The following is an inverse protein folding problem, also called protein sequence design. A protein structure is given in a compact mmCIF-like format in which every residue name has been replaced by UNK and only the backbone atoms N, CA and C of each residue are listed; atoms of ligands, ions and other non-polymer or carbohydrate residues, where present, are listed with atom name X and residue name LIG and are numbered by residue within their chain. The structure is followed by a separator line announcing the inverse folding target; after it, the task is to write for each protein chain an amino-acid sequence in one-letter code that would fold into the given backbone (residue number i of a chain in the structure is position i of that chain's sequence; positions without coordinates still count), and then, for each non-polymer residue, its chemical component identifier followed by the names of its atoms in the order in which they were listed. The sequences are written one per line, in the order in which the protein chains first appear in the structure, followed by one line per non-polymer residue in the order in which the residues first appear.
data_IF_609199960422
#
_entry.id   IF_609199960422
#
_cell.length_a   1.000
_cell.length_b   1.000
_cell.length_c   1.000
_cell.angle_alpha   90.00
_cell.angle_beta   90.00
_cell.angle_gamma   90.00
#
_symmetry.space_group_name_H-M   'P 1'
#
loop_
_entity.id
_entity.type
_entity.pdbx_description
1 polymer ?
#
# COMPACT_ATOMS: atom_id res chain seq x y z
N UNK A 1 13.01 -2.86 -4.28
CA UNK A 1 13.86 -2.14 -3.70
C UNK A 1 13.27 -1.65 -2.31
N UNK A 2 13.60 -1.44 -1.10
CA UNK A 2 12.62 -0.76 -0.37
C UNK A 2 13.21 0.65 0.26
N UNK A 3 12.28 1.57 0.44
CA UNK A 3 12.00 2.97 0.76
C UNK A 3 11.27 2.99 1.48
N UNK A 4 11.71 3.98 2.29
CA UNK A 4 10.69 4.53 3.60
C UNK A 4 10.97 6.25 3.39
N UNK A 5 9.84 6.94 2.67
CA UNK A 5 10.16 8.39 2.60
C UNK A 5 9.19 9.25 3.68
N UNK A 6 9.50 10.78 4.27
CA UNK A 6 9.12 11.35 4.84
C UNK A 6 8.77 12.93 4.04
N UNK A 7 7.80 13.43 4.28
CA UNK A 7 7.47 15.02 3.57
C UNK A 7 6.97 15.45 5.29
N UNK A 8 7.08 16.50 5.06
CA UNK A 8 6.88 17.90 6.11
C UNK A 8 5.90 18.49 5.11
N UNK A 9 5.12 18.90 5.27
CA UNK A 9 4.15 20.21 4.43
C UNK A 9 4.21 21.64 5.67
N UNK A 10 4.65 22.71 5.55
CA UNK A 10 4.99 23.92 6.54
C UNK A 10 3.68 24.89 6.50
N UNK A 11 2.48 24.24 6.00
CA UNK A 11 1.05 25.13 6.45
C UNK A 11 0.49 24.40 7.47
N UNK A 12 0.85 22.86 7.97
CA UNK A 12 -0.25 22.53 8.91
C UNK A 12 0.78 20.96 8.99
N UNK A 13 0.53 20.60 10.31
CA UNK A 13 1.41 19.71 10.54
C UNK A 13 0.76 18.51 10.42
N UNK A 14 0.84 17.90 9.14
CA UNK A 14 0.41 16.91 8.57
C UNK A 14 2.18 16.09 8.05
N UNK A 15 2.21 15.08 9.06
CA UNK A 15 3.15 13.87 8.83
C UNK A 15 2.53 12.86 8.11
N UNK A 16 3.16 12.43 6.87
CA UNK A 16 3.07 11.94 5.53
C UNK A 16 4.14 10.35 5.64
N UNK A 17 3.58 9.44 6.38
CA UNK A 17 4.63 8.02 6.12
C UNK A 17 4.18 7.19 5.15
N UNK A 18 5.28 6.96 4.28
CA UNK A 18 5.12 5.69 2.61
C UNK A 18 5.73 4.28 2.85
N UNK A 19 5.31 3.47 2.56
CA UNK A 19 5.80 1.99 2.75
C UNK A 19 5.61 1.45 1.46
N UNK A 20 6.89 1.51 0.46
CA UNK A 20 6.57 1.21 -0.52
C UNK A 20 6.88 -0.18 -1.28
N UNK A 21 6.12 -0.92 -1.82
CA UNK A 21 6.52 -2.40 -2.58
C UNK A 21 6.65 -2.18 -4.38
N UNK A 22 7.24 -2.86 -4.57
CA UNK A 22 7.70 -2.65 -5.84
C UNK A 22 7.78 -4.27 -6.44
N UNK A 23 6.99 -4.74 -7.33
CA UNK A 23 6.76 -6.02 -8.19
C UNK A 23 7.86 -5.46 -9.56
N UNK A 24 8.55 -6.69 -9.97
CA UNK A 24 9.01 -6.53 -11.07
C UNK A 24 8.66 -7.73 -12.05
N UNK A 25 9.27 -7.33 -13.24
CA UNK A 25 8.59 -7.58 -14.56
C UNK A 25 9.36 -9.09 -14.51
N UNK A 26 9.41 -10.05 -15.31
CA UNK A 26 10.67 -10.82 -16.11
C UNK A 26 11.61 -10.64 -16.27
N UNK A 27 12.05 -9.73 -16.48
CA UNK A 27 13.00 -8.96 -17.01
C UNK A 27 13.92 -7.92 -15.74
N UNK A 28 13.14 -7.89 -14.65
CA UNK A 28 13.91 -7.27 -13.76
C UNK A 28 13.57 -5.81 -13.52
N UNK A 29 12.84 -5.37 -14.35
CA UNK A 29 12.22 -4.06 -14.19
C UNK A 29 11.41 -3.68 -13.37
N UNK A 30 10.91 -2.54 -12.56
CA UNK A 30 9.70 -2.12 -11.76
C UNK A 30 8.29 -2.60 -12.84
N UNK A 31 7.83 -3.04 -12.34
CA UNK A 31 6.27 -3.11 -13.22
C UNK A 31 5.57 -2.30 -12.40
N UNK A 32 5.35 -2.73 -11.31
CA UNK A 32 4.23 -1.92 -10.62
C UNK A 32 4.29 -2.07 -9.17
N UNK A 33 4.16 -0.65 -8.61
CA UNK A 33 4.54 -0.55 -7.19
C UNK A 33 3.11 -0.58 -6.37
N UNK A 34 3.20 -0.53 -4.88
CA UNK A 34 1.94 -0.77 -4.19
C UNK A 34 2.49 0.25 -3.60
N UNK A 35 1.82 1.42 -2.88
CA UNK A 35 2.29 2.50 -1.47
C UNK A 35 1.64 2.51 -0.65
N UNK A 36 1.93 2.26 0.59
CA UNK A 36 1.08 2.42 1.59
C UNK A 36 1.11 3.59 2.26
N UNK A 37 0.31 4.52 2.62
CA UNK A 37 0.41 5.91 2.85
C UNK A 37 -0.42 6.45 4.25
N UNK A 38 0.15 6.24 5.39
CA UNK A 38 -0.38 6.88 6.31
C UNK A 38 -0.31 8.08 6.25
N UNK A 39 -1.54 9.15 6.94
CA UNK A 39 -1.19 10.43 7.04
C UNK A 39 -1.46 11.00 8.77
N UNK A 40 -0.94 11.60 9.30
CA UNK A 40 -0.90 12.18 10.32
C UNK A 40 -1.24 13.45 11.15
N UNK A 41 -2.45 13.67 11.54
CA UNK A 41 -3.11 15.46 11.85
C UNK A 41 -1.39 16.16 12.73
N UNK A 42 -0.31 15.63 13.17
CA UNK A 42 0.54 15.98 14.18
C UNK A 42 1.82 15.66 13.83
N UNK A 43 2.58 16.76 13.77
CA UNK A 43 4.09 16.48 14.07
C UNK A 43 5.02 15.00 14.35
N UNK A 44 4.15 14.49 15.29
CA UNK A 44 4.78 12.87 15.41
C UNK A 44 3.21 11.52 16.03
N UNK A 45 3.69 10.35 15.11
CA UNK A 45 2.77 9.58 15.67
C UNK A 45 2.91 9.60 16.98
N UNK A 46 2.06 10.03 17.85
CA UNK A 46 1.77 9.77 19.40
C UNK A 46 0.74 8.31 19.14
N UNK A 47 -0.45 8.51 18.38
CA UNK A 47 -1.12 7.76 17.80
C UNK A 47 -1.17 7.28 16.51
N UNK A 48 -1.72 5.90 16.61
CA UNK A 48 -1.76 5.12 14.93
C UNK A 48 -2.92 5.90 14.42
N UNK A 49 -2.20 5.94 13.10
CA UNK A 49 -3.00 6.54 11.83
C UNK A 49 -4.40 5.83 11.95
N UNK A 50 -5.56 6.79 11.35
CA UNK A 50 -6.97 6.03 11.47
C UNK A 50 -7.08 5.35 10.18
N UNK A 51 -6.91 5.68 9.38
CA UNK A 51 -6.57 4.92 7.80
C UNK A 51 -5.23 5.09 6.91
N UNK A 52 -5.09 3.83 6.18
CA UNK A 52 -4.34 3.86 5.19
C UNK A 52 -4.45 4.12 3.90
N UNK A 53 -4.24 4.76 2.73
CA UNK A 53 -4.67 4.86 1.61
C UNK A 53 -2.96 3.47 1.08
N UNK A 54 -3.90 2.65 -0.04
CA UNK A 54 -3.22 1.78 -0.51
C UNK A 54 -3.14 2.41 -2.03
N UNK A 55 -1.47 2.49 -2.44
CA UNK A 55 -1.81 2.95 -4.28
C UNK A 55 -1.24 2.16 -4.59
N UNK A 56 -1.72 1.50 -5.65
CA UNK A 56 -1.58 0.83 -7.08
C UNK A 56 -0.88 1.41 -8.11
N UNK A 57 0.59 1.46 -8.38
CA UNK A 57 0.53 2.29 -9.90
C UNK A 57 1.46 1.20 -10.64
N UNK A 58 0.51 1.15 -11.76
CA UNK A 58 1.50 0.31 -13.39
C UNK A 58 2.41 1.22 -13.62
N UNK A 59 4.12 0.78 -14.27
CA UNK A 59 4.24 1.60 -14.61
C UNK A 59 5.06 1.27 -16.43
N UNK A 60 4.48 0.44 -16.39
CA UNK A 60 4.41 0.18 -17.74
C UNK A 60 2.69 -0.05 -18.25
N UNK A 61 1.94 1.19 -18.55
CA UNK A 61 1.06 1.62 -18.75
C UNK A 61 0.18 0.44 -20.37
N UNK A 62 -0.88 -0.64 -20.61
CA UNK A 62 -1.41 -1.11 -21.34
C UNK A 62 -2.81 -0.97 -21.21
N UNK A 63 -3.25 -0.55 -19.91
CA UNK A 63 -4.89 -0.92 -19.87
C UNK A 63 -5.59 1.04 -20.08
N UNK A 64 -6.83 0.74 -20.35
CA UNK A 64 -7.60 2.24 -20.26
C UNK A 64 -8.52 2.54 -19.18
N UNK A 65 -8.89 1.25 -18.35
CA UNK A 65 -9.47 1.29 -17.12
C UNK A 65 -9.16 0.27 -15.67
N UNK A 66 -8.22 0.15 -15.28
CA UNK A 66 -7.80 -0.28 -13.91
C UNK A 66 -8.92 -0.91 -13.27
N UNK A 67 -9.49 -2.34 -13.09
CA UNK A 67 -10.23 -2.60 -11.72
C UNK A 67 -9.02 -3.29 -10.56
N UNK A 68 -9.60 -3.18 -9.49
CA UNK A 68 -8.68 -3.51 -8.02
C UNK A 68 -9.80 -4.85 -7.45
N UNK A 69 -9.10 -5.59 -7.25
CA UNK A 69 -9.69 -6.72 -6.26
C UNK A 69 -8.24 -7.23 -4.97
N UNK A 70 -8.46 -7.58 -3.95
CA UNK A 70 -7.46 -7.84 -3.18
C UNK A 70 -7.93 -9.54 -2.34
N UNK A 71 -7.52 -9.95 -2.19
CA UNK A 71 -7.61 -11.09 -1.51
C UNK A 71 -6.74 -11.48 -0.27
N UNK A 72 -6.95 -11.95 0.79
CA UNK A 72 -6.39 -12.01 1.91
C UNK A 72 -6.90 -13.42 2.66
N UNK A 73 -5.95 -14.30 2.55
CA UNK A 73 -6.10 -15.53 2.97
C UNK A 73 -6.85 -16.87 2.36
N UNK A 74 -7.34 -16.31 0.96
CA UNK A 74 -8.14 -16.41 -0.02
C UNK A 74 -9.57 -15.96 0.22
N UNK A 75 -9.81 -14.83 1.10
CA UNK A 75 -10.87 -14.39 1.30
C UNK A 75 -11.08 -12.97 0.38
N UNK A 76 -11.65 -12.61 -0.08
CA UNK A 76 -11.83 -11.38 -0.99
C UNK A 76 -12.12 -10.18 0.28
N UNK A 77 -11.38 -9.41 0.13
CA UNK A 77 -11.29 -8.00 0.72
C UNK A 77 -11.90 -7.14 0.15
N UNK A 78 -13.48 -6.48 1.04
CA UNK A 78 -14.01 -5.53 -0.22
C UNK A 78 -13.39 -4.05 -0.19
N UNK A 79 -12.55 -3.92 -1.15
CA UNK A 79 -11.90 -2.49 -1.21
C UNK A 79 -12.42 -1.69 -2.25
N UNK A 80 -12.99 -0.69 -1.78
CA UNK A 80 -13.59 0.40 -2.73
C UNK A 80 -12.02 0.86 -3.64
N UNK A 81 -11.94 0.39 -4.31
CA UNK A 81 -10.87 1.00 -5.13
C UNK A 81 -11.08 2.43 -6.09
N UNK A 82 -10.56 3.45 -6.22
CA UNK A 82 -11.03 4.61 -6.90
C UNK A 82 -9.33 4.59 -8.17
N UNK A 83 -10.18 5.39 -9.09
CA UNK A 83 -9.19 5.68 -10.18
C UNK A 83 -8.56 6.91 -10.15
N UNK A 84 -7.53 7.09 -9.55
CA UNK A 84 -6.77 8.28 -9.46
C UNK A 84 -6.11 8.60 -10.82
N UNK A 85 -5.54 7.75 -11.99
CA UNK A 85 -5.42 7.94 -12.92
C UNK A 85 -5.32 7.42 -13.93
N UNK A 86 -5.45 6.85 -15.00
CA UNK A 86 -4.61 5.40 -15.88
C UNK A 86 -3.91 4.89 -15.55
N UNK A 87 -3.30 5.19 -14.84
CA UNK A 87 -1.60 4.32 -14.64
C UNK A 87 -2.03 4.02 -12.68
N UNK A 88 -3.30 4.57 -12.47
CA UNK A 88 -3.00 4.01 -10.76
C UNK A 88 -4.56 4.13 -10.15
N UNK A 89 -4.37 3.26 -9.09
CA UNK A 89 -5.93 2.83 -8.23
C UNK A 89 -5.57 3.32 -6.71
N UNK A 90 -6.22 3.72 -6.07
CA UNK A 90 -6.66 4.44 -4.47
C UNK A 90 -7.56 3.40 -3.77
N UNK A 91 -7.45 2.71 -3.09
CA UNK A 91 -7.99 1.75 -1.92
C UNK A 91 -7.58 2.95 -0.78
N UNK A 92 -8.67 3.42 0.03
CA UNK A 92 -8.51 3.98 1.49
C UNK A 92 -8.94 2.96 2.54
N UNK A 93 -8.29 2.26 3.28
CA UNK A 93 -8.98 1.19 4.03
C UNK A 93 -8.99 1.75 5.82
N UNK A 94 -9.74 1.43 6.38
CA UNK A 94 -8.90 1.52 7.64
C UNK A 94 -7.64 0.90 8.44
N UNK A 95 -6.68 1.82 9.66
CA UNK A 95 -5.81 1.20 10.02
C UNK A 95 -5.47 -0.19 10.33
N UNK A 96 -7.06 -0.51 11.36
CA UNK A 96 -6.69 -1.95 11.63
C UNK A 96 -6.67 -2.83 10.51
N UNK A 97 -7.71 -2.61 9.56
CA UNK A 97 -7.63 -3.65 8.12
C UNK A 97 -5.88 -3.75 7.93
N UNK A 98 -5.79 -2.88 7.43
CA UNK A 98 -4.34 -2.99 7.54
C UNK A 98 -3.14 -3.86 8.12
N UNK A 99 -3.69 -3.24 9.31
CA UNK A 99 -2.71 -4.45 10.74
C UNK A 99 -3.14 -5.72 10.71
N UNK A 100 -4.72 -6.06 10.04
CA UNK A 100 -4.93 -7.83 9.60
C UNK A 100 -4.00 -8.31 8.51
N UNK A 101 -4.45 -7.29 7.68
CA UNK A 101 -3.93 -7.74 6.12
C UNK A 101 -2.11 -8.12 6.65
N UNK A 102 -1.27 -6.93 7.82
CA UNK A 102 0.49 -7.71 7.34
C UNK A 102 0.33 -9.18 8.21
N UNK A 103 -0.66 -8.87 8.58
CA UNK A 103 -0.99 -10.33 9.46
C UNK A 103 -1.04 -11.70 8.94
N UNK A 104 -1.33 -11.31 8.00
CA UNK A 104 -2.19 -12.32 6.83
C UNK A 104 -0.35 -13.84 6.87
N UNK A 105 -1.20 -14.79 6.19
CA UNK A 105 -0.07 -15.71 5.65
C UNK A 105 0.02 -15.34 4.31
N UNK A 106 -1.02 -14.98 3.50
CA UNK A 106 -0.78 -14.65 1.85
C UNK A 106 -1.77 -13.83 1.82
N UNK A 107 -1.33 -12.50 0.82
CA UNK A 107 -1.71 -11.17 0.04
C UNK A 107 -2.01 -11.69 -1.32
N UNK A 108 -2.64 -11.49 -2.18
CA UNK A 108 -3.01 -11.41 -3.61
C UNK A 108 -3.71 -10.03 -3.74
N UNK A 109 -3.05 -9.53 -4.74
CA UNK A 109 -3.45 -8.39 -5.14
C UNK A 109 -3.98 -8.66 -6.05
N UNK A 110 -5.10 -8.63 -7.33
CA UNK A 110 -5.44 -7.98 -8.76
C UNK A 110 -5.52 -6.72 -8.88
N UNK A 111 -4.77 -6.53 -9.76
CA UNK A 111 -4.65 -4.67 -10.54
C UNK A 111 -4.21 -4.46 -11.63
N UNK A 112 -5.00 -3.90 -12.52
CA UNK A 112 -4.33 -3.69 -14.31
C UNK A 112 -3.98 -5.10 -14.81
N UNK A 113 -4.82 -6.26 -14.96
CA UNK A 113 -4.74 -7.49 -15.30
C UNK A 113 -3.65 -8.80 -14.61
N UNK A 114 -3.26 -8.23 -13.39
CA UNK A 114 -2.05 -8.76 -12.95
C UNK A 114 -2.38 -9.62 -11.69
N UNK A 115 -1.75 -10.23 -11.26
CA UNK A 115 -2.18 -10.65 -9.99
C UNK A 115 -0.63 -10.61 -9.47
N UNK A 116 -0.72 -9.80 -7.82
CA UNK A 116 0.55 -9.79 -7.04
C UNK A 116 0.65 -10.43 -6.02
N UNK A 117 1.30 -11.34 -5.81
CA UNK A 117 1.34 -12.23 -4.23
C UNK A 117 2.47 -11.32 -3.61
N UNK A 118 2.30 -11.18 -2.92
CA UNK A 118 2.98 -10.59 -1.69
C UNK A 118 3.97 -11.64 -0.79
N UNK A 119 5.84 -10.93 -1.31
CA UNK A 119 6.74 -12.42 -0.96
C UNK A 119 6.38 -11.79 0.26
N UNK A 120 7.28 -13.44 1.18
CA UNK A 120 7.62 -13.42 2.53
C UNK A 120 8.68 -11.71 2.93
N UNK A 121 9.15 -11.54 2.30
CA UNK A 121 10.03 -10.34 2.39
C UNK A 121 9.30 -9.46 2.51
N UNK A 122 8.74 -8.96 1.44
CA UNK A 122 7.72 -7.78 1.94
C UNK A 122 6.94 -7.57 2.69
N UNK A 123 5.94 -8.88 3.04
CA UNK A 123 4.95 -9.25 4.53
C UNK A 123 6.04 -9.46 5.81
N UNK A 124 6.73 -9.26 5.86
CA UNK A 124 7.90 -8.94 6.98
C UNK A 124 8.00 -7.53 7.13
N UNK A 125 8.48 -6.67 6.04
CA UNK A 125 8.37 -5.49 5.58
C UNK A 125 7.54 -4.56 5.84
N UNK A 126 5.94 -4.88 6.00
CA UNK A 126 4.86 -4.42 6.05
C UNK A 126 4.40 -4.71 7.39
N UNK A 127 4.91 -5.38 8.57
CA UNK A 127 4.46 -5.97 9.77
C UNK A 127 5.57 -4.83 10.56
N UNK A 128 6.84 -4.96 10.06
CA UNK A 128 7.25 -4.10 10.79
C UNK A 128 6.96 -2.50 10.49
N UNK A 129 6.03 -2.10 9.18
CA UNK A 129 6.42 -0.61 9.11
C UNK A 129 4.66 -0.36 10.19
N UNK A 130 4.40 -1.51 9.73
CA UNK A 130 2.49 -2.16 11.07
C UNK A 130 2.89 -1.75 12.39
N UNK A 131 4.04 -2.30 13.03
CA UNK A 131 4.42 -1.85 14.46
C UNK A 131 5.06 -0.60 14.66
N UNK A 132 5.71 0.04 13.70
CA UNK A 132 5.99 1.07 13.75
C UNK A 132 5.02 2.55 14.02
N UNK A 133 4.34 2.24 12.77
CA UNK A 133 3.00 3.10 12.52
C UNK A 133 2.26 2.90 14.14
N UNK A 134 2.27 1.70 14.67
CA UNK A 134 1.60 1.92 16.10
C UNK A 134 2.39 2.41 17.66
N UNK A 135 3.40 2.91 16.81
CA UNK A 135 4.54 3.16 17.84
C UNK A 135 4.65 2.32 18.96
N UNK A 136 5.64 0.84 17.98
CA UNK A 136 6.07 -0.19 18.67
C UNK A 136 7.47 -0.39 18.18
#
# INVERSE_FOLDING_TARGET
MIGAHWQLDAKGKLTVETATLTFKDSDGRPAVTVDFVARYATERPRNAPTVVDMIVTELSSKDDTPQMTMRVDGEPLPIIGRLRSRRSVVATMPFEDFVRLTNAERIVEQAFDTELEFGRGQMAMLRSTAAKWLGR
#
